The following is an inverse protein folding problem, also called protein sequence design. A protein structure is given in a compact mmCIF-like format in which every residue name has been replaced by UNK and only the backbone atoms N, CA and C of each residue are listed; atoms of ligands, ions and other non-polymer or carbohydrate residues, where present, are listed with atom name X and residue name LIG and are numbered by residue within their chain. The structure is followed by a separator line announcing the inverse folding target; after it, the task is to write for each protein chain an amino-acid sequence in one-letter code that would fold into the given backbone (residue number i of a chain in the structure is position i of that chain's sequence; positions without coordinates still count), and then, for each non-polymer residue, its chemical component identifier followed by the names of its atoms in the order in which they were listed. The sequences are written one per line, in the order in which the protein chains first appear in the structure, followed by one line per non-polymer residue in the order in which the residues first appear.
data_IF_341373240474
#
_entry.id   IF_341373240474
#
_cell.length_a   1.000
_cell.length_b   1.000
_cell.length_c   1.000
_cell.angle_alpha   90.00
_cell.angle_beta   90.00
_cell.angle_gamma   90.00
#
_symmetry.space_group_name_H-M   'P 1'
#
loop_
_entity.id
_entity.type
_entity.pdbx_description
1 polymer ?
#
# COMPACT_ATOMS: atom_id res chain seq x y z
N UNK A 1 -3.65 17.44 9.48
CA UNK A 1 -3.16 16.32 9.13
C UNK A 1 -2.04 15.94 8.80
N UNK A 2 -1.39 14.41 9.54
CA UNK A 2 -0.26 14.13 9.21
C UNK A 2 0.59 14.54 7.43
N UNK A 3 -0.95 14.44 6.47
CA UNK A 3 0.17 14.82 5.50
C UNK A 3 0.36 15.74 4.84
N UNK A 4 -0.66 16.43 5.44
CA UNK A 4 -0.22 18.12 5.27
C UNK A 4 1.30 18.73 6.01
N UNK A 5 2.13 18.22 7.12
CA UNK A 5 2.89 18.00 7.37
C UNK A 5 4.10 17.76 6.86
N UNK A 6 3.69 15.97 6.23
CA UNK A 6 4.49 15.71 5.49
C UNK A 6 5.01 16.68 3.78
N UNK A 7 3.90 17.21 3.79
CA UNK A 7 3.61 17.99 2.73
C UNK A 7 5.27 18.98 2.45
N UNK A 8 5.23 19.44 3.67
CA UNK A 8 6.24 20.63 3.51
C UNK A 8 7.72 20.54 4.35
N UNK A 9 8.01 19.11 4.94
CA UNK A 9 8.66 18.27 4.90
C UNK A 9 9.45 17.60 4.44
N UNK A 10 8.54 17.16 3.10
CA UNK A 10 9.28 16.70 1.83
C UNK A 10 8.65 16.87 0.87
N UNK A 11 8.82 18.25 0.24
CA UNK A 11 7.94 18.82 -0.82
C UNK A 11 8.36 18.08 -1.91
N UNK A 12 9.32 17.32 -2.15
CA UNK A 12 9.45 16.86 -3.48
C UNK A 12 8.68 15.33 -3.60
N UNK A 13 7.91 14.92 -2.81
CA UNK A 13 7.00 14.04 -2.31
C UNK A 13 5.84 14.32 -2.78
N UNK A 14 5.14 15.76 -2.09
CA UNK A 14 3.89 16.76 -2.25
C UNK A 14 2.70 15.78 -3.01
N UNK A 15 2.97 15.76 -4.61
CA UNK A 15 2.42 15.39 -5.46
C UNK A 15 1.81 13.61 -5.57
N UNK A 16 2.56 13.20 -4.72
CA UNK A 16 2.30 11.54 -4.97
C UNK A 16 1.72 11.36 -3.39
N UNK A 17 2.21 12.23 -2.23
CA UNK A 17 1.11 12.06 -1.30
C UNK A 17 -0.52 12.85 -1.21
N UNK A 18 -0.70 13.81 -2.38
CA UNK A 18 -2.10 14.35 -2.25
C UNK A 18 -2.83 13.77 -3.44
N UNK A 19 -1.85 13.22 -4.20
CA UNK A 19 -2.68 11.96 -4.87
C UNK A 19 -3.18 10.66 -4.68
N UNK A 20 -2.36 10.04 -3.77
CA UNK A 20 -3.06 9.40 -2.56
C UNK A 20 -3.73 9.44 -1.57
N UNK A 21 -3.81 10.41 -1.21
CA UNK A 21 -4.51 11.18 -0.31
C UNK A 21 -6.10 11.66 -1.03
N UNK A 22 -6.53 11.75 -2.41
CA UNK A 22 -6.97 11.98 -3.18
C UNK A 22 -7.70 10.56 -3.61
N UNK A 23 -7.12 9.91 -3.93
CA UNK A 23 -7.46 8.31 -4.23
C UNK A 23 -7.83 7.45 -3.40
N UNK A 24 -7.05 7.54 -2.23
CA UNK A 24 -7.18 6.49 -1.05
C UNK A 24 -8.02 6.93 0.55
N UNK A 25 -7.67 7.91 0.94
CA UNK A 25 -8.26 8.39 2.34
C UNK A 25 -9.34 9.37 2.11
N UNK A 26 -9.63 10.06 1.24
CA UNK A 26 -11.15 10.94 0.82
C UNK A 26 -12.61 9.72 0.46
N UNK A 27 -12.18 8.77 -0.27
CA UNK A 27 -13.18 7.46 -0.43
C UNK A 27 -13.57 6.90 0.90
N UNK A 28 -12.32 6.45 1.90
CA UNK A 28 -12.56 5.73 3.18
C UNK A 28 -13.37 7.23 3.66
N UNK A 29 -13.03 7.84 3.98
CA UNK A 29 -13.58 8.70 4.75
C UNK A 29 -15.45 9.03 4.50
N UNK A 30 -15.34 8.56 2.96
CA UNK A 30 -16.86 8.55 2.71
C UNK A 30 -17.58 7.36 2.92
N UNK A 31 -16.70 6.33 3.11
CA UNK A 31 -17.39 5.05 3.05
C UNK A 31 -17.09 4.63 4.82
N UNK A 32 -16.70 5.51 5.94
CA UNK A 32 -16.71 5.86 7.34
C UNK A 32 -17.81 6.19 7.21
N UNK A 33 -18.47 7.71 6.92
CA UNK A 33 -19.55 8.70 7.14
C UNK A 33 -20.49 7.75 6.79
N UNK A 34 -20.74 7.06 5.41
CA UNK A 34 -21.80 5.94 4.98
C UNK A 34 -22.10 4.76 5.42
N UNK A 35 -21.14 4.35 6.60
CA UNK A 35 -21.05 3.15 7.23
C UNK A 35 -20.88 1.82 6.55
N UNK A 36 -20.68 2.37 4.87
CA UNK A 36 -20.65 0.84 4.07
C UNK A 36 -19.30 0.05 3.78
N UNK A 37 -19.28 -0.73 5.42
CA UNK A 37 -18.23 -1.19 5.79
C UNK A 37 -17.70 -2.15 4.31
N UNK A 38 -18.33 -2.67 2.93
CA UNK A 38 -17.67 -3.78 2.02
C UNK A 38 -17.05 -2.40 1.23
N UNK A 39 -17.02 -0.94 0.77
CA UNK A 39 -16.50 -0.61 -0.01
C UNK A 39 -15.69 0.03 0.81
N UNK A 40 -15.59 -0.17 2.00
CA UNK A 40 -14.31 0.70 2.89
C UNK A 40 -13.66 -0.28 3.22
N UNK A 41 -14.05 -1.80 3.34
CA UNK A 41 -12.49 -2.84 3.29
C UNK A 41 -12.08 -3.07 1.97
N UNK A 42 -12.54 -2.63 0.69
CA UNK A 42 -12.13 -2.83 -0.60
C UNK A 42 -11.36 -1.40 -0.68
N UNK A 43 -11.55 -0.59 -0.17
CA UNK A 43 -11.04 1.14 -0.85
C UNK A 43 -9.78 0.58 0.18
N UNK A 44 -9.39 0.16 1.14
CA UNK A 44 -8.52 0.11 2.95
C UNK A 44 -7.68 -1.42 2.17
N UNK A 45 -8.01 -2.13 1.30
CA UNK A 45 -6.58 -2.98 0.30
C UNK A 45 -6.26 -2.16 -0.51
N UNK A 46 -7.23 -1.74 -1.50
CA UNK A 46 -6.32 -1.05 -2.59
C UNK A 46 -5.54 0.41 -1.54
N UNK A 47 -6.01 0.65 -1.15
CA UNK A 47 -4.68 1.42 -0.36
C UNK A 47 -3.53 0.52 -0.39
N UNK A 48 -3.34 -0.44 0.67
CA UNK A 48 -2.38 -0.91 0.90
C UNK A 48 -1.85 -1.16 -0.36
N UNK A 49 -2.40 -1.79 -1.55
CA UNK A 49 -1.30 -2.49 -3.00
C UNK A 49 -1.12 -1.27 -3.22
N UNK A 50 -1.62 0.36 -3.06
CA UNK A 50 -1.12 1.26 -4.06
C UNK A 50 0.12 2.08 -2.93
N UNK A 51 -0.01 1.68 -1.52
CA UNK A 51 0.93 2.07 -0.66
C UNK A 51 2.51 1.52 -1.44
N UNK A 52 2.46 0.31 -1.22
CA UNK A 52 3.44 -0.75 -1.81
C UNK A 52 4.10 0.16 -3.19
N UNK A 53 3.28 0.27 -3.83
CA UNK A 53 3.48 0.54 -5.36
C UNK A 53 4.38 2.08 -5.12
N UNK A 54 3.88 2.74 -4.62
CA UNK A 54 4.51 4.03 -4.13
C UNK A 54 6.06 3.81 -3.62
N UNK A 55 6.22 3.12 -2.91
CA UNK A 55 7.66 2.70 -2.55
C UNK A 55 8.28 2.07 -3.15
N UNK A 56 8.03 1.33 -3.98
CA UNK A 56 8.65 0.52 -4.61
C UNK A 56 9.33 2.15 -5.57
N UNK A 57 8.48 2.81 -6.37
CA UNK A 57 8.88 4.00 -7.32
C UNK A 57 9.78 4.94 -6.64
N UNK A 58 9.93 4.55 -5.39
CA UNK A 58 10.97 5.39 -4.39
C UNK A 58 11.57 4.71 -3.97
N UNK A 59 12.09 3.50 -4.28
CA UNK A 59 13.40 2.68 -4.46
C UNK A 59 13.22 2.30 -2.67
N UNK A 60 12.46 2.26 -2.31
CA UNK A 60 11.91 2.66 -0.75
C UNK A 60 10.90 1.08 -0.81
N UNK A 61 11.24 -0.01 -1.12
CA UNK A 61 9.97 -1.15 -0.78
C UNK A 61 9.83 -2.01 0.63
N UNK A 62 8.89 -1.70 0.91
CA UNK A 62 9.13 -2.58 2.66
C UNK A 62 9.09 -3.95 2.91
N UNK A 63 8.06 -4.30 2.11
CA UNK A 63 8.62 -6.10 1.78
C UNK A 63 8.02 -6.84 0.72
N UNK A 64 9.06 -7.03 0.15
CA UNK A 64 9.20 -8.03 -1.25
C UNK A 64 9.41 -9.68 -1.02
N UNK A 65 8.48 -10.44 -1.65
CA UNK A 65 8.57 -12.00 -1.56
C UNK A 65 9.55 -12.27 -2.47
N UNK A 66 10.27 -12.71 -2.26
CA UNK A 66 11.50 -13.16 -3.20
C UNK A 66 11.55 -14.70 -2.99
N UNK A 67 11.14 -15.77 -3.89
CA UNK A 67 12.22 -16.90 -4.36
C UNK A 67 13.19 -16.37 -4.26
N UNK A 68 14.08 -17.53 -3.47
CA UNK A 68 15.71 -17.86 -3.84
C UNK A 68 15.56 -18.75 -4.43
N UNK A 69 16.94 -18.53 -5.91
CA UNK A 69 17.28 -18.96 -7.05
C UNK A 69 17.04 -20.37 -7.11
N UNK A 70 17.07 -21.16 -6.54
CA UNK A 70 16.97 -22.63 -5.96
C UNK A 70 16.15 -22.83 -4.65
N UNK A 71 15.48 -23.75 -4.74
CA UNK A 71 14.64 -24.20 -3.72
C UNK A 71 15.68 -24.73 -2.26
N UNK A 72 14.98 -24.33 -1.06
CA UNK A 72 16.00 -24.57 0.16
C UNK A 72 15.94 -26.01 0.35
N UNK A 73 17.29 -26.68 0.39
CA UNK A 73 17.78 -27.76 0.47
C UNK A 73 16.61 -28.77 1.57
N UNK A 74 16.45 -28.28 2.20
CA UNK A 74 15.83 -29.09 4.02
C UNK A 74 14.76 -28.85 4.13
N UNK A 75 13.73 -28.12 2.54
CA UNK A 75 12.29 -28.14 2.55
C UNK A 75 11.31 -28.76 1.29
N UNK A 76 10.90 -29.84 1.60
CA UNK A 76 9.91 -30.55 0.48
C UNK A 76 9.21 -29.41 0.15
N UNK A 77 9.33 -28.48 -0.89
CA UNK A 77 8.40 -27.40 -1.18
C UNK A 77 7.59 -27.77 -2.72
N UNK A 78 7.51 -29.27 -2.67
CA UNK A 78 6.60 -29.32 -3.91
C UNK A 78 5.34 -29.50 -3.50
N UNK A 79 3.65 -30.22 -4.72
CA UNK A 79 2.73 -30.24 -4.83
C UNK A 79 2.30 -31.04 -3.43
N UNK A 80 1.57 -31.04 -2.54
CA UNK A 80 0.51 -31.84 -1.49
C UNK A 80 0.34 -32.68 -2.72
N UNK A 81 0.79 -34.27 -2.50
CA UNK A 81 0.12 -35.89 -3.42
C UNK A 81 -0.92 -35.92 -2.77
#
# INVERSE_FOLDING_TARGET
SLCKKANTTRPKYKAMIESYAKAIFDPLALHIETRNFAEFEKCYLQGIELANKMHGSTNHPEIIWKLPPTPPQHLEMGPCV
#
